data_IF_092778593474
#
_entry.id   IF_092778593474
#
_cell.length_a   1.000
_cell.length_b   1.000
_cell.length_c   1.000
_cell.angle_alpha   90.00
_cell.angle_beta   90.00
_cell.angle_gamma   90.00
#
_symmetry.space_group_name_H-M   'P 1'
#
loop_
_entity.id
_entity.type
_entity.pdbx_description
1 polymer ?
#
# COMPACT_ATOMS: atom_id res chain seq x y z
N UNK A 1 -8.83 18.69 -8.58
CA UNK A 1 -7.33 19.16 -8.27
C UNK A 1 -6.62 17.96 -7.66
N UNK A 2 -5.83 17.32 -9.26
CA UNK A 2 -4.73 16.52 -8.55
C UNK A 2 -3.56 16.59 -8.04
N UNK A 3 -3.43 16.63 -7.03
CA UNK A 3 -2.49 16.86 -6.12
C UNK A 3 -1.36 15.60 -6.78
N UNK A 4 -0.26 16.36 -7.06
CA UNK A 4 1.03 15.78 -7.58
C UNK A 4 1.49 15.00 -6.11
N UNK A 5 2.06 13.82 -6.27
CA UNK A 5 2.14 12.84 -5.53
C UNK A 5 3.67 13.41 -5.19
N UNK A 6 3.99 13.50 -3.49
CA UNK A 6 5.13 13.90 -3.04
C UNK A 6 5.98 13.03 -2.53
N UNK A 7 7.20 12.70 -2.72
CA UNK A 7 8.02 11.64 -1.27
C UNK A 7 7.26 11.48 0.35
N UNK A 8 6.67 12.43 0.62
CA UNK A 8 6.28 12.64 1.56
C UNK A 8 5.00 12.48 2.15
N UNK A 9 4.33 12.83 0.62
CA UNK A 9 2.78 11.64 0.60
C UNK A 9 2.96 10.46 0.28
N UNK A 10 3.85 9.53 0.12
CA UNK A 10 3.87 8.39 0.17
C UNK A 10 3.60 7.71 1.16
N UNK A 11 2.52 6.55 1.31
CA UNK A 11 2.60 5.89 2.07
C UNK A 11 3.44 4.90 2.50
N UNK A 12 4.08 4.50 3.36
CA UNK A 12 4.88 3.73 4.22
C UNK A 12 4.43 2.31 3.40
N UNK A 13 5.38 1.68 3.22
CA UNK A 13 5.31 0.02 2.59
C UNK A 13 4.80 -1.01 3.63
N UNK A 14 3.97 -1.72 3.87
CA UNK A 14 2.99 -2.27 4.51
C UNK A 14 3.62 -3.55 4.98
N UNK A 15 4.36 -3.69 6.00
CA UNK A 15 5.23 -5.24 6.26
C UNK A 15 4.45 -6.20 6.72
N UNK A 16 4.62 -7.45 5.65
CA UNK A 16 4.08 -8.37 5.71
C UNK A 16 4.10 -8.95 7.10
N UNK A 17 3.15 -9.57 7.44
CA UNK A 17 2.68 -10.34 8.87
C UNK A 17 3.21 -12.06 8.52
N UNK A 18 3.74 -12.86 9.50
CA UNK A 18 4.48 -13.98 9.06
C UNK A 18 3.08 -15.00 8.71
N UNK A 19 3.37 -16.27 8.30
CA UNK A 19 1.70 -16.98 7.99
C UNK A 19 1.39 -17.40 9.29
N UNK A 20 2.03 -17.55 10.06
CA UNK A 20 1.49 -17.66 11.71
C UNK A 20 0.80 -16.52 12.28
N UNK A 21 0.60 -15.62 11.36
CA UNK A 21 0.29 -14.40 12.57
C UNK A 21 -1.13 -14.42 12.45
N UNK A 22 -1.94 -14.25 13.01
CA UNK A 22 -3.49 -13.89 13.49
C UNK A 22 -4.33 -14.16 12.69
N UNK A 23 -4.57 -15.43 12.25
CA UNK A 23 -5.91 -16.03 11.16
C UNK A 23 -6.34 -16.96 11.52
N UNK A 24 -7.73 -16.37 12.83
CA UNK A 24 -8.58 -17.54 13.16
C UNK A 24 -9.52 -17.13 14.06
N UNK A 25 -10.16 -18.00 15.06
CA UNK A 25 -11.13 -17.38 16.13
C UNK A 25 -10.77 -16.61 16.94
N UNK A 26 -9.39 -16.82 17.38
CA UNK A 26 -8.88 -16.49 18.53
C UNK A 26 -8.47 -15.10 18.22
N UNK A 27 -8.26 -14.23 16.84
CA UNK A 27 -7.99 -13.50 16.37
C UNK A 27 -8.86 -12.13 16.10
N UNK A 28 -9.96 -12.63 16.47
CA UNK A 28 -11.37 -11.40 16.13
C UNK A 28 -11.66 -11.48 14.68
N UNK A 29 -12.51 -10.35 14.52
CA UNK A 29 -13.15 -10.22 13.06
C UNK A 29 -12.71 -10.30 11.65
N UNK A 30 -11.09 -9.89 11.74
CA UNK A 30 -10.03 -9.73 10.73
C UNK A 30 -9.21 -10.42 10.78
N UNK A 31 -8.68 -11.27 9.72
CA UNK A 31 -7.35 -11.73 9.39
C UNK A 31 -6.24 -10.67 9.51
N UNK A 32 -5.09 -10.90 9.94
CA UNK A 32 -4.31 -9.54 10.20
C UNK A 32 -3.60 -9.77 8.22
N UNK A 33 -3.57 -11.05 7.94
CA UNK A 33 -3.33 -11.46 6.44
C UNK A 33 -4.42 -9.85 5.53
N UNK A 34 -5.70 -10.62 5.98
CA UNK A 34 -6.58 -9.51 5.35
C UNK A 34 -6.32 -7.92 5.33
N UNK A 35 -5.98 -7.32 6.31
CA UNK A 35 -5.67 -6.14 6.55
C UNK A 35 -4.61 -5.77 5.48
N UNK A 36 -3.61 -6.75 5.88
CA UNK A 36 -2.04 -6.40 5.01
C UNK A 36 -2.12 -6.25 3.46
N UNK A 37 -3.00 -7.56 2.67
CA UNK A 37 -3.42 -7.66 1.43
C UNK A 37 -3.97 -6.10 1.07
N UNK A 38 -5.16 -5.44 1.95
CA UNK A 38 -6.02 -4.21 1.80
C UNK A 38 -4.73 -2.90 1.68
N UNK A 39 -4.03 -3.02 2.77
CA UNK A 39 -3.13 -1.98 3.17
C UNK A 39 -2.14 -2.07 1.82
N UNK A 40 -1.69 -3.09 1.33
CA UNK A 40 -0.86 -3.60 0.08
C UNK A 40 -1.35 -3.20 -1.46
N UNK A 41 -2.93 -3.38 -1.30
CA UNK A 41 -3.51 -2.91 -2.74
C UNK A 41 -3.42 -1.18 -2.80
N UNK A 42 -3.62 -0.79 -1.93
CA UNK A 42 -3.53 0.80 -1.63
C UNK A 42 -2.50 1.60 -2.10
N UNK A 43 -1.39 0.71 -1.30
CA UNK A 43 0.16 1.01 -1.60
C UNK A 43 0.46 0.88 -3.33
N UNK A 44 0.45 -0.08 -3.62
CA UNK A 44 0.71 -0.77 -5.04
C UNK A 44 -0.26 0.31 -5.90
N UNK A 45 -1.36 1.03 -5.54
CA UNK A 45 -2.19 1.64 -6.42
C UNK A 45 -1.64 2.98 -6.34
N UNK A 46 -1.14 3.61 -4.96
CA UNK A 46 -0.15 4.80 -5.21
C UNK A 46 1.07 4.84 -5.78
N UNK A 47 1.48 3.82 -5.37
CA UNK A 47 2.89 3.76 -6.44
C UNK A 47 2.98 3.58 -7.35
N UNK A 48 2.28 2.75 -8.31
CA UNK A 48 2.08 2.94 -9.33
C UNK A 48 1.54 4.45 -10.09
N UNK A 49 0.84 5.19 -9.63
CA UNK A 49 0.63 6.31 -9.72
C UNK A 49 1.38 7.49 -9.61
N UNK A 50 2.33 6.89 -8.91
CA UNK A 50 3.71 8.19 -8.18
C UNK A 50 4.72 7.71 -9.85
N UNK A 51 5.21 6.34 -9.93
CA UNK A 51 5.78 6.20 -10.70
C UNK A 51 5.39 6.42 -12.10
N UNK A 52 4.31 6.91 -12.48
CA UNK A 52 3.48 7.47 -13.65
C UNK A 52 3.97 8.83 -14.11
N UNK A 53 3.64 9.59 -13.02
CA UNK A 53 3.75 10.86 -13.03
C UNK A 53 5.43 11.13 -13.04
N UNK A 54 6.13 10.35 -12.53
CA UNK A 54 7.39 10.52 -12.60
C UNK A 54 8.38 10.46 -14.11
N UNK A 55 7.11 9.11 -14.67
CA UNK A 55 7.82 9.02 -16.16
C UNK A 55 7.42 9.82 -16.60
N UNK A 56 5.88 10.95 -16.38
CA UNK A 56 5.53 11.84 -17.18
C UNK A 56 6.39 12.82 -17.38
N UNK A 57 7.04 13.24 -16.29
CA UNK A 57 7.75 14.76 -15.99
C UNK A 57 9.08 14.24 -16.62
N UNK A 58 9.79 13.14 -16.62
CA UNK A 58 11.08 13.00 -17.23
C UNK A 58 11.21 12.86 -18.35
N UNK A 59 10.04 12.45 -19.32
CA UNK A 59 9.63 12.93 -20.61
C UNK A 59 8.99 14.29 -21.20
N UNK A 60 9.33 15.58 -20.76
CA UNK A 60 9.09 16.66 -20.74
C UNK A 60 9.92 17.36 -20.84
#
# INVERSE_FOLDING_TARGET
MTQKLKPEDLMPEPVRPEAWECCGSDCGDACIQTIYWNEKAEYDAQQKAWREQQAQEEAE
#
